data_IF_258149468482
#
_entry.id   IF_258149468482
#
_cell.length_a   1.000
_cell.length_b   1.000
_cell.length_c   1.000
_cell.angle_alpha   90.00
_cell.angle_beta   90.00
_cell.angle_gamma   90.00
#
_symmetry.space_group_name_H-M   'P 1'
#
loop_
_entity.id
_entity.type
_entity.pdbx_description
1 polymer ?
#
# COMPACT_ATOMS: atom_id res chain seq x y z
N UNK A 1 5.64 12.79 3.79
CA UNK A 1 5.17 12.77 5.30
C UNK A 1 5.79 13.21 6.55
N UNK A 2 7.43 12.97 6.27
CA UNK A 2 7.89 13.36 7.21
C UNK A 2 8.06 15.16 7.20
N UNK A 3 7.73 15.77 6.22
CA UNK A 3 7.36 17.26 6.26
C UNK A 3 6.19 17.83 6.71
N UNK A 4 5.26 17.43 6.41
CA UNK A 4 4.21 17.41 7.39
C UNK A 4 3.73 16.50 8.61
N UNK A 5 4.56 15.95 8.76
CA UNK A 5 4.17 15.22 10.52
C UNK A 5 5.24 15.51 11.30
N UNK A 6 7.11 16.06 10.95
CA UNK A 6 7.81 16.71 11.58
C UNK A 6 8.74 15.68 12.06
N UNK A 7 8.18 14.36 11.70
CA UNK A 7 8.97 13.06 13.01
C UNK A 7 9.39 12.36 11.32
N UNK A 8 10.39 10.88 11.92
CA UNK A 8 10.40 9.75 10.99
C UNK A 8 9.11 9.00 10.59
N UNK A 9 8.61 8.62 9.23
CA UNK A 9 7.63 7.85 9.12
C UNK A 9 8.20 7.16 8.06
N UNK A 10 7.13 6.10 8.04
CA UNK A 10 7.72 4.97 7.21
C UNK A 10 6.58 4.36 6.37
N UNK A 11 5.95 4.58 5.33
CA UNK A 11 5.13 4.65 4.72
C UNK A 11 4.61 3.39 4.44
N UNK A 12 4.00 2.79 4.74
CA UNK A 12 3.00 0.69 4.72
C UNK A 12 2.63 0.78 3.77
N UNK A 13 2.58 -0.62 2.90
CA UNK A 13 1.78 -1.00 1.67
C UNK A 13 1.57 -2.29 2.14
N UNK A 14 -0.19 -2.38 2.04
CA UNK A 14 -1.01 -4.14 2.13
C UNK A 14 -0.95 -4.83 1.00
N UNK A 15 -1.07 -6.11 0.70
CA UNK A 15 -0.76 -6.62 -0.60
C UNK A 15 -1.92 -6.28 -1.39
N UNK A 16 -3.27 -6.51 -1.01
CA UNK A 16 -4.32 -5.99 -0.83
C UNK A 16 -4.28 -4.87 -1.84
N UNK A 17 -3.51 -3.71 -1.69
CA UNK A 17 -3.19 -2.24 -2.07
C UNK A 17 -2.49 -2.45 -3.47
N UNK A 18 -1.20 -3.33 -3.21
CA UNK A 18 -0.59 -3.81 -4.18
C UNK A 18 -1.16 -4.01 -5.69
N UNK A 19 -1.98 -5.65 -4.68
CA UNK A 19 -2.73 -5.59 -6.01
C UNK A 19 -3.56 -4.88 -6.73
N UNK A 20 -4.67 -4.10 -6.25
CA UNK A 20 -5.11 -3.05 -6.71
C UNK A 20 -4.39 -2.20 -7.76
N UNK A 21 -3.19 -1.67 -7.26
CA UNK A 21 -2.69 -1.02 -8.16
C UNK A 21 -1.67 -1.73 -9.51
N UNK A 22 -1.81 -3.32 -9.40
CA UNK A 22 -1.03 -4.02 -9.85
C UNK A 22 -2.57 -4.24 -11.29
N UNK A 23 -3.64 -3.90 -10.60
CA UNK A 23 -4.83 -4.50 -11.82
C UNK A 23 -5.20 -3.17 -12.72
N UNK A 24 -5.00 -1.68 -11.98
CA UNK A 24 -5.34 -0.68 -13.17
C UNK A 24 -4.31 -0.21 -13.81
N UNK A 25 -3.32 -1.59 -14.53
CA UNK A 25 -2.54 -1.68 -15.61
C UNK A 25 -1.60 -0.67 -16.09
N UNK A 26 -1.42 -0.85 -17.48
CA UNK A 26 -0.05 -0.16 -17.75
C UNK A 26 -0.13 1.72 -17.07
N UNK A 27 -1.28 2.15 -17.39
CA UNK A 27 -1.55 3.46 -17.25
C UNK A 27 -0.72 3.93 -15.92
N UNK A 28 -0.58 2.93 -15.06
CA UNK A 28 -0.05 3.32 -13.21
C UNK A 28 1.47 2.43 -13.16
N UNK A 29 1.97 2.24 -14.12
CA UNK A 29 3.86 1.79 -14.02
C UNK A 29 4.26 2.36 -13.34
N UNK A 30 4.13 3.99 -12.98
CA UNK A 30 4.95 4.99 -12.50
C UNK A 30 4.27 4.22 -10.67
N UNK A 31 3.34 4.58 -10.26
CA UNK A 31 2.81 4.40 -9.08
C UNK A 31 3.20 2.75 -8.46
N UNK A 32 2.93 2.18 -9.33
CA UNK A 32 3.68 0.92 -9.34
C UNK A 32 4.96 0.62 -9.34
N UNK A 33 5.90 1.23 -9.70
CA UNK A 33 7.44 1.16 -9.39
C UNK A 33 7.58 2.78 -7.97
N UNK A 34 6.69 3.00 -7.80
CA UNK A 34 6.79 4.17 -6.47
C UNK A 34 6.63 2.96 -5.03
N UNK A 35 5.06 2.50 -5.71
CA UNK A 35 4.69 1.58 -4.36
C UNK A 35 5.76 0.02 -3.83
N UNK A 36 6.64 -0.44 -4.76
CA UNK A 36 7.62 -1.03 -4.71
C UNK A 36 8.91 -0.53 -4.09
N UNK A 37 9.14 0.74 -4.12
CA UNK A 37 10.44 1.41 -3.51
C UNK A 37 10.44 0.49 -2.01
N UNK A 38 12.09 0.62 -1.58
CA UNK A 38 12.58 -0.36 -0.16
C UNK A 38 11.79 0.84 0.63
N UNK A 39 11.79 1.74 0.76
CA UNK A 39 11.20 2.61 1.66
C UNK A 39 9.90 2.49 2.29
N UNK A 40 9.00 1.49 1.46
CA UNK A 40 7.95 1.23 2.10
C UNK A 40 7.97 -0.06 2.97
N UNK A 41 7.54 -0.43 3.75
CA UNK A 41 7.08 -1.74 4.74
C UNK A 41 5.80 -2.19 4.29
N UNK A 42 6.25 -3.23 3.36
CA UNK A 42 5.15 -4.18 2.92
C UNK A 42 4.40 -4.98 4.31
N UNK A 43 3.40 -4.98 4.32
CA UNK A 43 2.10 -5.42 5.52
C UNK A 43 1.34 -6.75 4.61
N UNK A 44 1.78 -8.20 4.96
CA UNK A 44 0.73 -9.24 4.56
C UNK A 44 -0.70 -8.98 4.90
N UNK A 45 -1.72 -9.60 3.79
CA UNK A 45 -2.59 -10.15 4.17
C UNK A 45 -3.18 -11.34 4.28
N UNK A 46 -3.91 -11.93 5.18
CA UNK A 46 -4.37 -12.79 6.19
C UNK A 46 -5.99 -13.25 5.09
N UNK A 47 -6.36 -12.11 4.70
CA UNK A 47 -7.55 -12.91 3.83
C UNK A 47 -7.45 -12.65 2.47
N UNK A 48 -9.15 -13.53 2.32
CA UNK A 48 -9.39 -13.26 0.41
C UNK A 48 -9.47 -12.07 -0.49
N UNK A 49 -9.25 -12.31 -1.69
CA UNK A 49 -9.50 -11.58 -2.25
C UNK A 49 -8.87 -10.07 -2.38
N UNK A 50 -9.19 -9.45 -2.74
CA UNK A 50 -7.91 -7.66 -3.11
C UNK A 50 -8.66 -5.86 -2.58
N UNK A 51 -9.76 -6.65 -1.85
CA UNK A 51 -10.49 -5.44 -1.45
C UNK A 51 -9.87 -4.35 -0.54
N UNK A 52 -9.01 -3.43 -1.15
CA UNK A 52 -7.89 -2.90 0.15
C UNK A 52 -8.86 -2.02 1.02
N UNK A 53 -9.92 -1.78 1.06
CA UNK A 53 -11.02 -0.50 2.11
C UNK A 53 -11.14 -1.65 2.90
N UNK A 54 -11.99 -2.53 3.19
CA UNK A 54 -12.18 -3.76 4.03
C UNK A 54 -10.72 -3.85 5.00
N UNK A 55 -9.51 -3.99 3.98
CA UNK A 55 -8.05 -4.42 4.74
C UNK A 55 -8.20 -3.59 5.71
N UNK A 56 -8.18 -2.46 5.33
CA UNK A 56 -7.51 -1.10 5.48
C UNK A 56 -8.36 -0.98 7.05
N UNK A 57 -9.62 -0.79 7.03
CA UNK A 57 -10.18 -0.71 8.36
C UNK A 57 -9.87 -1.68 8.72
N UNK A 58 -10.25 -3.35 8.96
CA UNK A 58 -10.30 -4.31 9.91
C UNK A 58 -8.95 -4.15 10.18
N UNK A 59 -7.49 -3.15 10.16
CA UNK A 59 -6.51 -3.63 10.70
C UNK A 59 -6.12 -2.51 11.02
N UNK A 60 -6.99 -1.45 11.13
CA UNK A 60 -7.32 -0.49 12.18
C UNK A 60 -7.85 -0.08 13.30
N UNK A 61 -8.42 -1.28 13.27
CA UNK A 61 -9.79 -1.19 13.92
C UNK A 61 -9.34 -2.27 15.41
#
# INVERSE_FOLDING_TARGET
MMDCLYAKCIPCITDCVMAEIEKLGQKYRVALRIAKDPRFERLPCTHKGTYADDCLVQRVT
#
